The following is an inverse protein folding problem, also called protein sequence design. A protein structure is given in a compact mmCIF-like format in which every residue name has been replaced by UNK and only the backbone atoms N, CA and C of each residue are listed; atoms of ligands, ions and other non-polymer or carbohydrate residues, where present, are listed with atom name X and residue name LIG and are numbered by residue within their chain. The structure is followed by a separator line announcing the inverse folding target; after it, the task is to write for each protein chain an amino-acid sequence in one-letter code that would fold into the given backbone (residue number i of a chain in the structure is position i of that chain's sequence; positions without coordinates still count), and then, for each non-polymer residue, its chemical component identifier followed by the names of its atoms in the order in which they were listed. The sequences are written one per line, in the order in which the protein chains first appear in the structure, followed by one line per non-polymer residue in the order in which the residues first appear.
data_IF_242638068184
#
_entry.id   IF_242638068184
#
_cell.length_a   1.000
_cell.length_b   1.000
_cell.length_c   1.000
_cell.angle_alpha   90.00
_cell.angle_beta   90.00
_cell.angle_gamma   90.00
#
_symmetry.space_group_name_H-M   'P 1'
#
loop_
_entity.id
_entity.type
_entity.pdbx_description
1 polymer ?
#
# COMPACT_ATOMS: atom_id res chain seq x y z
N UNK A 1 36.48 -34.77 -0.45
CA UNK A 1 35.14 -34.11 -1.07
C UNK A 1 33.96 -32.85 -0.04
N UNK A 2 34.62 -33.49 1.19
CA UNK A 2 33.89 -32.27 2.31
C UNK A 2 34.74 -31.10 2.71
N UNK A 3 35.71 -30.52 2.16
CA UNK A 3 36.42 -29.71 2.42
C UNK A 3 35.75 -28.36 0.47
N UNK A 4 35.61 -29.45 -0.36
CA UNK A 4 35.01 -28.83 -1.27
C UNK A 4 33.28 -28.14 -0.86
N UNK A 5 32.84 -28.93 -0.24
CA UNK A 5 31.67 -28.36 0.30
C UNK A 5 31.61 -26.89 1.14
N UNK A 6 32.48 -27.09 1.90
CA UNK A 6 32.93 -25.79 2.65
C UNK A 6 33.51 -24.67 2.35
N UNK A 7 33.95 -24.84 0.90
CA UNK A 7 34.30 -23.65 0.45
C UNK A 7 33.07 -23.42 -0.99
N UNK A 8 32.31 -23.92 -1.00
CA UNK A 8 30.67 -24.02 -1.44
C UNK A 8 29.79 -22.57 -0.38
N UNK A 9 29.91 -23.14 1.11
CA UNK A 9 29.38 -22.65 2.19
C UNK A 9 29.25 -21.36 2.87
N UNK A 10 31.39 -20.51 2.36
CA UNK A 10 31.97 -19.25 2.36
C UNK A 10 31.60 -18.50 1.66
N UNK A 11 31.18 -18.71 0.31
CA UNK A 11 30.62 -18.04 -0.84
C UNK A 11 28.93 -17.01 -0.20
N UNK A 12 29.82 -16.64 1.01
CA UNK A 12 27.97 -15.30 1.35
C UNK A 12 28.83 -14.70 0.34
N UNK A 13 29.00 -14.47 -0.99
CA UNK A 13 29.75 -13.74 -1.69
C UNK A 13 28.81 -12.04 -1.75
N UNK A 14 29.64 -10.83 -1.96
CA UNK A 14 28.54 -9.86 -2.08
C UNK A 14 27.81 -9.89 -2.83
N UNK A 15 27.16 -10.69 -4.26
CA UNK A 15 26.58 -10.98 -4.55
C UNK A 15 25.02 -11.30 -4.36
N UNK A 16 25.22 -12.31 -3.09
CA UNK A 16 24.08 -12.74 -2.34
C UNK A 16 23.33 -11.71 -1.86
N UNK A 17 24.25 -10.95 -1.03
CA UNK A 17 23.73 -9.68 -0.19
C UNK A 17 22.72 -8.51 -1.20
N UNK A 18 23.12 -8.20 -2.50
CA UNK A 18 23.37 -7.64 -3.38
C UNK A 18 21.45 -8.11 -3.66
N UNK A 19 21.59 -9.58 -4.13
CA UNK A 19 20.19 -10.13 -4.49
C UNK A 19 19.14 -9.80 -3.71
N UNK A 20 19.73 -10.26 -2.19
CA UNK A 20 18.35 -9.92 -1.32
C UNK A 20 18.10 -8.17 -0.56
N UNK A 21 19.06 -7.42 -1.43
CA UNK A 21 18.37 -6.36 -0.99
C UNK A 21 17.96 -5.59 -2.68
N UNK A 22 17.78 -6.17 -3.68
CA UNK A 22 17.39 -5.85 -5.01
C UNK A 22 15.96 -6.24 -4.65
N UNK A 23 15.61 -7.78 -4.36
CA UNK A 23 14.14 -8.55 -4.05
C UNK A 23 13.64 -7.64 -2.75
N UNK A 24 14.11 -7.05 -1.77
CA UNK A 24 13.61 -6.02 -0.54
C UNK A 24 12.92 -5.30 -1.11
N UNK A 25 13.94 -4.27 -1.99
CA UNK A 25 13.73 -3.09 -1.72
C UNK A 25 12.47 -2.40 -2.26
N UNK A 26 11.58 -3.55 -3.17
CA UNK A 26 10.52 -3.11 -3.80
C UNK A 26 8.80 -2.66 -2.75
N UNK A 27 9.60 -3.79 -1.70
CA UNK A 27 8.57 -4.03 -0.48
C UNK A 27 8.74 -3.21 0.62
N UNK A 28 10.29 -2.54 0.70
CA UNK A 28 10.76 -1.75 1.41
C UNK A 28 9.75 -0.35 1.47
N UNK A 29 9.69 0.13 0.00
CA UNK A 29 9.41 1.34 -0.70
C UNK A 29 7.78 1.37 -0.52
N UNK A 30 7.01 -0.13 -1.08
CA UNK A 30 5.72 -0.42 -0.53
C UNK A 30 4.97 -0.17 0.86
N UNK A 31 5.95 -0.60 1.73
CA UNK A 31 5.49 -0.19 3.28
C UNK A 31 5.80 0.96 3.50
N UNK A 32 6.94 2.10 2.95
CA UNK A 32 6.50 3.57 3.07
C UNK A 32 5.49 4.35 2.62
N UNK A 33 5.33 3.76 1.43
CA UNK A 33 3.53 4.45 0.79
C UNK A 33 2.49 3.47 1.13
N UNK A 34 2.52 2.45 1.79
CA UNK A 34 1.08 1.99 2.44
C UNK A 34 0.25 3.04 3.80
N UNK A 35 1.66 3.34 4.91
CA UNK A 35 1.24 3.53 6.18
C UNK A 35 1.22 5.13 5.75
N UNK A 36 1.87 5.58 4.62
CA UNK A 36 1.49 7.56 4.70
C UNK A 36 0.19 7.80 4.32
N UNK A 37 -1.02 6.41 3.58
CA UNK A 37 -2.18 7.10 2.69
C UNK A 37 -3.34 7.80 3.56
N UNK A 38 -3.81 8.81 3.71
CA UNK A 38 -4.38 9.71 4.15
C UNK A 38 -5.86 9.78 4.20
N UNK A 39 -6.40 8.08 3.10
CA UNK A 39 -7.71 8.11 2.72
C UNK A 39 -8.33 7.88 3.76
N UNK A 40 -7.77 7.19 5.04
CA UNK A 40 -8.51 6.31 6.01
C UNK A 40 -9.45 7.40 7.09
N UNK A 41 -8.68 8.39 7.43
CA UNK A 41 -9.88 9.55 8.04
C UNK A 41 -10.06 10.57 7.63
N UNK A 42 -10.25 10.47 5.86
CA UNK A 42 -10.90 11.44 4.76
C UNK A 42 -12.06 11.74 5.43
N UNK A 43 -12.90 10.82 5.37
CA UNK A 43 -14.25 10.44 5.42
C UNK A 43 -15.06 11.50 6.82
N UNK A 44 -14.02 10.39 7.96
CA UNK A 44 -14.32 10.74 9.28
C UNK A 44 -14.49 12.11 9.45
N UNK A 45 -13.24 13.00 8.95
CA UNK A 45 -13.32 14.20 9.12
C UNK A 45 -13.74 15.15 7.88
N UNK A 46 -14.28 14.79 6.89
CA UNK A 46 -15.66 15.09 6.18
C UNK A 46 -17.26 15.67 6.99
N UNK A 47 -17.28 13.97 8.03
CA UNK A 47 -18.25 14.28 9.15
C UNK A 47 -19.17 15.71 9.50
N UNK A 48 -18.34 16.73 10.02
CA UNK A 48 -19.35 17.94 10.48
C UNK A 48 -19.39 18.42 9.18
N UNK A 49 -19.09 18.01 8.08
CA UNK A 49 -20.03 18.93 6.61
C UNK A 49 -20.51 17.57 6.03
N UNK A 50 -21.07 16.90 6.14
CA UNK A 50 -21.98 15.85 5.47
C UNK A 50 -22.94 16.37 5.20
N UNK A 51 -23.42 17.51 5.53
CA UNK A 51 -25.28 18.34 5.26
C UNK A 51 -24.68 18.77 3.86
N UNK A 52 -23.46 19.30 3.50
CA UNK A 52 -22.76 19.94 2.43
C UNK A 52 -22.61 18.92 1.28
N UNK A 53 -22.53 17.57 1.80
CA UNK A 53 -22.27 16.51 0.74
C UNK A 53 -23.64 15.65 0.53
N UNK A 54 -24.64 15.93 1.11
CA UNK A 54 -26.06 15.63 0.91
C UNK A 54 -26.66 16.07 0.20
N UNK A 55 -26.66 17.89 -0.04
CA UNK A 55 -27.10 18.63 -0.71
C UNK A 55 -26.55 18.84 -2.10
N UNK A 56 -25.77 17.87 -2.50
CA UNK A 56 -24.68 17.82 -3.90
C UNK A 56 -25.38 17.18 -4.53
N UNK A 57 -25.83 16.99 -5.67
CA UNK A 57 -26.98 16.27 -6.56
C UNK A 57 -25.73 14.92 -7.02
N UNK A 58 -24.15 14.55 -6.42
CA UNK A 58 -23.36 13.54 -6.54
C UNK A 58 -23.66 12.46 -5.70
N UNK A 59 -23.38 11.57 -6.69
CA UNK A 59 -23.59 10.08 -6.35
C UNK A 59 -22.16 9.96 -5.41
N UNK A 60 -22.34 9.51 -4.17
CA UNK A 60 -21.67 8.68 -2.84
C UNK A 60 -20.83 8.27 -3.62
N UNK A 61 -20.85 7.34 -4.64
CA UNK A 61 -19.44 6.71 -5.07
C UNK A 61 -18.55 7.38 -5.73
N UNK A 62 -19.12 8.91 -5.91
CA UNK A 62 -17.87 9.33 -6.87
C UNK A 62 -17.14 10.52 -6.07
N UNK A 63 -17.95 10.72 -4.51
CA UNK A 63 -17.06 11.09 -3.40
C UNK A 63 -15.92 10.53 -2.73
N UNK A 64 -16.33 9.08 -2.44
CA UNK A 64 -15.78 8.21 -1.99
C UNK A 64 -14.88 7.92 -3.20
N UNK A 65 -14.52 8.05 -4.38
CA UNK A 65 -13.67 7.23 -5.43
C UNK A 65 -12.91 8.69 -5.94
N UNK A 66 -13.39 10.41 -5.66
CA UNK A 66 -12.42 11.34 -5.60
C UNK A 66 -11.14 10.87 -4.73
N UNK A 67 -11.76 11.11 -3.24
CA UNK A 67 -11.04 10.52 -1.76
C UNK A 67 -9.91 9.72 -2.18
N UNK A 68 -9.94 8.08 -2.61
CA UNK A 68 -8.95 7.71 -2.93
C UNK A 68 -8.20 8.13 -4.06
N UNK A 69 -8.82 8.69 -5.43
CA UNK A 69 -7.57 9.39 -6.45
C UNK A 69 -6.83 10.34 -5.25
N UNK A 70 -7.67 11.18 -4.95
CA UNK A 70 -6.63 12.24 -3.84
C UNK A 70 -5.55 11.54 -3.20
N UNK A 71 -5.63 10.82 -2.80
CA UNK A 71 -4.69 9.89 -1.63
C UNK A 71 -3.51 9.05 -2.96
N UNK A 72 -4.29 8.41 -4.05
CA UNK A 72 -3.26 8.08 -5.35
C UNK A 72 -2.89 9.00 -6.35
N UNK A 73 -2.82 10.15 -6.41
CA UNK A 73 -2.32 11.44 -7.40
C UNK A 73 -1.15 11.76 -6.05
N UNK A 74 -1.14 11.52 -5.00
CA UNK A 74 0.08 12.03 -3.56
C UNK A 74 1.05 10.49 -3.43
N UNK A 75 0.35 9.49 -3.94
CA UNK A 75 1.50 8.53 -4.13
C UNK A 75 1.82 7.71 -4.85
N UNK A 76 1.33 8.00 -5.86
CA UNK A 76 1.23 7.05 -7.27
C UNK A 76 2.92 8.34 -7.69
N UNK A 77 3.41 9.27 -7.49
CA UNK A 77 4.23 10.13 -8.23
C UNK A 77 5.72 10.18 -6.76
N UNK A 78 5.10 9.89 -5.98
CA UNK A 78 6.37 9.45 -4.74
C UNK A 78 6.85 8.16 -4.66
N UNK A 79 6.16 7.16 -5.04
CA UNK A 79 6.64 5.71 -5.59
C UNK A 79 7.36 5.74 -6.84
N UNK A 80 6.77 6.69 -7.89
CA UNK A 80 7.66 6.61 -9.13
C UNK A 80 8.94 7.10 -9.10
N UNK A 81 9.47 8.29 -8.15
CA UNK A 81 10.15 9.17 -7.38
C UNK A 81 11.31 7.98 -6.83
N UNK A 82 10.60 7.42 -5.82
CA UNK A 82 11.44 6.49 -5.06
C UNK A 82 12.36 5.19 -5.69
N UNK A 83 11.22 4.64 -6.31
CA UNK A 83 11.53 3.64 -7.62
C UNK A 83 12.79 3.86 -8.34
N UNK A 84 12.65 5.33 -9.15
CA UNK A 84 13.62 6.13 -9.84
C UNK A 84 14.99 6.06 -9.04
N UNK A 85 15.31 6.31 -7.79
CA UNK A 85 16.28 6.53 -7.02
C UNK A 85 16.65 5.30 -6.76
N UNK A 86 15.99 4.16 -6.45
CA UNK A 86 16.31 2.99 -6.36
C UNK A 86 16.59 2.28 -7.08
N UNK A 87 16.28 2.55 -8.38
CA UNK A 87 16.51 2.03 -9.83
C UNK A 87 18.15 2.42 -10.36
N UNK A 88 18.38 3.64 -9.44
CA UNK A 88 19.57 4.07 -10.00
C UNK A 88 20.57 3.76 -9.14
N UNK A 89 20.60 3.58 -7.69
CA UNK A 89 21.03 3.30 -7.07
C UNK A 89 21.95 1.96 -6.78
N UNK A 90 20.73 1.10 -7.37
CA UNK A 90 21.05 -0.67 -6.85
C UNK A 90 21.19 -0.84 -8.30
N UNK A 91 21.53 -0.01 -9.36
CA UNK A 91 21.98 -0.56 -10.83
C UNK A 91 20.98 -1.71 -11.51
N UNK A 92 19.22 -1.57 -10.82
CA UNK A 92 18.39 -2.43 -11.16
C UNK A 92 18.92 -3.04 -12.62
N UNK A 93 18.17 -4.50 -12.99
CA UNK A 93 17.43 -5.07 -14.33
C UNK A 93 15.99 -4.66 -14.37
N UNK A 94 15.83 -4.09 -15.77
CA UNK A 94 14.34 -3.56 -15.90
C UNK A 94 13.23 -4.81 -15.67
N UNK A 95 13.87 -5.98 -14.95
CA UNK A 95 12.62 -6.71 -14.39
C UNK A 95 12.48 -6.30 -12.88
N UNK A 96 13.38 -5.81 -11.92
CA UNK A 96 13.61 -5.26 -10.73
C UNK A 96 12.70 -3.54 -11.27
N UNK A 97 13.21 -3.23 -11.70
CA UNK A 97 13.03 -2.05 -12.20
C UNK A 97 11.39 -2.01 -12.11
N UNK A 98 10.59 -2.72 -12.77
CA UNK A 98 9.38 -2.79 -13.02
C UNK A 98 8.64 -3.31 -11.66
N UNK A 99 9.45 -4.37 -10.94
CA UNK A 99 8.79 -4.58 -9.33
C UNK A 99 9.05 -3.49 -8.58
N UNK A 100 10.18 -2.58 -8.83
CA UNK A 100 9.82 -1.86 -7.81
C UNK A 100 9.22 -0.26 -8.05
N UNK A 101 7.86 -0.36 -8.97
CA UNK A 101 7.46 0.33 -9.67
C UNK A 101 5.77 0.03 -8.96
N UNK A 102 5.57 -1.42 -9.55
CA UNK A 102 4.45 -2.10 -9.45
C UNK A 102 4.29 -2.52 -7.95
N UNK A 103 5.12 -2.39 -7.08
CA UNK A 103 4.94 -3.23 -5.92
C UNK A 103 4.25 -2.01 -4.90
N UNK A 104 4.58 -0.55 -5.16
CA UNK A 104 4.84 0.35 -3.95
C UNK A 104 3.16 0.59 -4.91
N UNK A 105 2.79 1.03 -5.73
CA UNK A 105 1.84 1.23 -6.64
C UNK A 105 0.24 0.65 -5.90
N UNK A 106 0.63 -0.67 -6.13
CA UNK A 106 -0.42 -1.80 -5.40
C UNK A 106 -0.48 -1.89 -4.12
N UNK A 107 0.46 -1.59 -3.45
CA UNK A 107 0.32 -1.24 -1.57
C UNK A 107 -0.58 -0.07 -1.69
N UNK A 108 0.05 0.79 -2.52
CA UNK A 108 -0.54 2.56 -2.40
C UNK A 108 -2.34 2.24 -2.78
N UNK A 109 -2.79 1.49 -3.45
CA UNK A 109 -4.17 1.19 -4.29
C UNK A 109 -4.93 0.57 -2.82
N UNK A 110 -4.28 -0.37 -2.39
CA UNK A 110 -5.04 -1.22 -1.28
C UNK A 110 -4.89 -0.46 -0.31
N UNK A 111 -3.83 0.52 0.45
CA UNK A 111 -4.13 1.40 1.40
C UNK A 111 -5.28 2.09 1.60
N UNK A 112 -5.13 2.76 0.20
CA UNK A 112 -6.34 4.01 -0.01
C UNK A 112 -7.52 3.24 0.02
N UNK A 113 -8.03 2.25 -1.06
CA UNK A 113 -9.41 1.62 -1.02
C UNK A 113 -9.48 0.83 0.24
N UNK A 114 -8.70 0.35 1.24
CA UNK A 114 -8.91 -0.34 2.44
C UNK A 114 -9.08 0.49 3.44
N UNK A 115 -8.10 1.46 3.46
CA UNK A 115 -8.97 2.75 4.72
C UNK A 115 -10.40 3.32 4.26
N UNK A 116 -10.56 3.63 2.98
CA UNK A 116 -12.05 4.25 3.14
C UNK A 116 -12.79 3.18 3.17
N UNK A 117 -12.69 2.16 2.89
CA UNK A 117 -13.92 0.84 2.74
C UNK A 117 -13.97 1.10 4.22
N UNK A 118 -13.00 0.87 5.09
CA UNK A 118 -13.08 0.68 7.02
C UNK A 118 -13.85 1.96 7.13
N UNK A 119 -13.12 3.10 6.71
CA UNK A 119 -13.80 4.57 7.21
C UNK A 119 -15.39 4.86 7.13
N UNK A 120 -15.71 4.38 5.81
CA UNK A 120 -17.43 4.22 5.29
C UNK A 120 -18.02 2.90 5.86
N UNK A 121 -17.69 2.23 6.23
CA UNK A 121 -18.40 0.79 7.27
C UNK A 121 -18.52 1.81 8.68
N UNK A 122 -17.59 2.13 9.47
CA UNK A 122 -18.00 2.64 10.81
C UNK A 122 -17.54 4.25 10.74
N UNK A 123 -18.02 5.43 10.75
CA UNK A 123 -17.93 6.41 10.40
C UNK A 123 -18.16 6.88 12.06
N UNK A 124 -17.27 7.47 12.70
CA UNK A 124 -17.17 7.76 13.94
C UNK A 124 -17.65 9.37 13.96
N UNK A 125 -18.64 9.67 14.20
CA UNK A 125 -19.21 11.29 14.09
C UNK A 125 -19.59 11.37 15.55
N UNK A 126 -18.84 10.58 16.56
CA UNK A 126 -19.00 11.84 18.19
C UNK A 126 -18.16 12.49 18.16
N UNK A 127 -17.40 13.08 17.52
CA UNK A 127 -15.56 13.53 17.97
C UNK A 127 -16.44 14.58 18.35
N UNK A 128 -15.03 14.92 20.12
CA UNK A 128 -15.24 16.40 20.35
C UNK A 128 -14.28 17.18 19.98
N UNK A 129 -13.09 16.65 19.84
CA UNK A 129 -11.54 17.26 18.95
C UNK A 129 -10.93 16.28 17.74
N UNK A 130 -10.98 17.13 16.87
CA UNK A 130 -10.22 16.70 15.35
C UNK A 130 -9.22 15.75 15.62
N UNK A 131 -8.22 15.53 16.72
CA UNK A 131 -7.75 14.63 17.09
C UNK A 131 -8.06 13.26 17.06
N UNK A 132 -8.86 13.14 17.75
CA UNK A 132 -9.61 11.99 17.58
C UNK A 132 -10.11 10.77 16.65
N UNK A 133 -10.67 11.04 15.62
CA UNK A 133 -10.73 10.47 14.21
C UNK A 133 -9.13 10.22 13.19
N UNK A 134 -8.71 10.95 14.15
CA UNK A 134 -7.18 10.96 13.04
C UNK A 134 -5.81 10.04 13.61
N UNK A 135 -5.95 10.36 15.28
CA UNK A 135 -5.22 9.53 15.95
C UNK A 135 -5.46 7.92 16.73
N UNK A 136 -6.91 7.79 16.79
CA UNK A 136 -7.50 6.53 17.04
C UNK A 136 -8.78 5.90 16.16
N UNK A 137 -8.33 5.90 15.14
CA UNK A 137 -9.52 5.17 13.94
C UNK A 137 -9.00 4.07 13.75
N UNK A 138 -9.80 3.03 14.01
CA UNK A 138 -9.44 1.52 14.22
C UNK A 138 -9.23 1.41 12.78
N UNK A 139 -10.35 1.51 11.97
CA UNK A 139 -9.98 2.09 10.61
C UNK A 139 -8.69 2.12 9.82
N UNK A 140 -7.99 3.40 9.92
CA UNK A 140 -6.32 3.54 10.25
C UNK A 140 -5.88 2.91 10.40
N UNK A 141 -6.17 2.70 11.57
CA UNK A 141 -4.89 1.39 12.54
C UNK A 141 -4.88 0.27 11.65
N UNK A 142 -6.24 -0.33 11.63
CA UNK A 142 -6.40 -1.69 11.09
C UNK A 142 -5.45 -2.05 9.36
N UNK A 143 -6.04 -0.51 8.63
CA UNK A 143 -5.46 -1.13 7.41
C UNK A 143 -3.70 -0.61 7.27
N UNK A 144 -3.22 -0.01 8.44
CA UNK A 144 -2.04 0.15 8.05
C UNK A 144 -1.06 -0.99 8.63
N UNK A 145 -1.82 -1.71 9.57
CA UNK A 145 -1.09 -3.23 9.69
C UNK A 145 -1.36 -4.30 8.59
N UNK A 146 -2.32 -3.89 8.31
CA UNK A 146 -3.06 -5.30 7.20
C UNK A 146 -1.86 -4.82 6.05
N UNK A 147 -1.74 -3.66 5.60
CA UNK A 147 -0.60 -4.22 4.34
C UNK A 147 0.60 -3.69 4.69
N UNK A 148 0.96 -3.35 6.23
CA UNK A 148 2.44 -3.42 6.90
C UNK A 148 2.30 -5.26 7.26
N UNK A 149 1.61 -5.96 6.90
CA UNK A 149 1.68 -7.47 7.15
C UNK A 149 1.80 -7.88 5.60
N UNK A 150 1.08 -7.69 4.80
CA UNK A 150 1.12 -8.14 3.49
C UNK A 150 2.62 -7.91 3.15
N UNK A 151 2.87 -6.93 3.15
CA UNK A 151 4.30 -6.14 2.35
C UNK A 151 5.47 -6.59 2.83
N UNK A 152 5.14 -6.83 4.75
CA UNK A 152 6.43 -7.58 5.38
C UNK A 152 6.60 -9.21 4.57
N UNK A 153 5.51 -9.92 4.40
CA UNK A 153 5.45 -10.98 3.92
C UNK A 153 5.89 -11.37 2.57
N UNK A 154 5.50 -10.38 2.18
CA UNK A 154 6.06 -10.35 0.10
C UNK A 154 7.36 -10.32 -0.06
N UNK A 155 7.49 -9.27 1.08
CA UNK A 155 9.32 -9.15 0.66
C UNK A 155 10.21 -10.77 1.39
N UNK A 156 9.39 -11.05 2.72
CA UNK A 156 10.10 -12.21 2.76
C UNK A 156 9.80 -13.40 2.15
N UNK A 157 8.83 -13.39 1.15
CA UNK A 157 9.15 -14.35 0.87
C UNK A 157 9.58 -13.77 -0.75
N UNK A 158 9.39 -12.71 -1.00
CA UNK A 158 10.28 -12.58 -2.39
C UNK A 158 11.82 -13.15 -2.07
N UNK A 159 12.70 -12.57 -0.85
CA UNK A 159 13.72 -13.02 -0.45
C UNK A 159 14.16 -14.52 -0.51
N UNK A 160 13.02 -15.21 -0.72
CA UNK A 160 13.47 -16.84 -0.51
C UNK A 160 13.09 -17.28 -1.88
N UNK A 161 11.77 -17.33 -2.62
CA UNK A 161 11.20 -17.06 -3.70
C UNK A 161 11.71 -16.67 -5.17
N UNK A 162 12.31 -15.43 -4.79
CA UNK A 162 13.27 -14.47 -5.72
C UNK A 162 12.25 -13.72 -6.16
N UNK A 163 12.09 -12.82 -7.37
CA UNK A 163 11.90 -11.74 -8.32
C UNK A 163 10.15 -12.76 -8.72
N UNK A 164 10.22 -14.25 -9.23
CA UNK A 164 8.78 -14.14 -9.62
C UNK A 164 7.90 -13.89 -8.40
N UNK A 165 8.15 -14.36 -7.56
CA UNK A 165 7.13 -13.78 -5.99
C UNK A 165 6.71 -12.89 -6.19
N UNK A 166 7.63 -11.54 -6.20
CA UNK A 166 7.31 -10.36 -6.08
C UNK A 166 6.28 -9.80 -6.79
N UNK A 167 6.13 -10.38 -7.65
CA UNK A 167 4.98 -10.06 -9.31
C UNK A 167 3.92 -10.84 -8.31
N UNK A 168 3.67 -12.32 -8.22
CA UNK A 168 2.77 -12.89 -8.01
C UNK A 168 1.73 -11.90 -6.18
N UNK A 169 2.65 -11.62 -5.69
CA UNK A 169 2.17 -10.99 -4.62
C UNK A 169 1.70 -9.16 -5.25
N UNK A 170 2.86 -8.94 -6.42
CA UNK A 170 2.21 -7.39 -6.50
C UNK A 170 0.60 -7.53 -7.14
N UNK A 171 0.40 -8.51 -8.35
CA UNK A 171 -0.68 -8.89 -8.52
C UNK A 171 -1.88 -8.83 -7.46
N UNK A 172 -1.27 -10.01 -6.46
CA UNK A 172 -2.58 -10.39 -5.55
C UNK A 172 -2.56 -9.33 -4.77
N UNK A 173 -1.97 -8.22 -4.49
CA UNK A 173 -2.18 -6.93 -3.80
C UNK A 173 -3.13 -6.39 -4.26
N UNK A 174 -2.64 -6.48 -5.42
CA UNK A 174 -3.61 -5.44 -6.84
C UNK A 174 -5.02 -5.76 -6.83
N UNK A 175 -5.16 -7.53 -7.01
CA UNK A 175 -6.61 -7.61 -7.49
C UNK A 175 -7.26 -7.36 -6.02
N UNK A 176 -6.33 -7.77 -4.68
CA UNK A 176 -7.28 -7.02 -3.26
C UNK A 176 -7.48 -5.69 -3.45
N UNK A 177 -6.72 -4.64 -3.74
CA UNK A 177 -7.36 -3.52 -4.23
C UNK A 177 -8.24 -3.20 -4.54
N UNK A 178 -8.34 -3.58 -5.89
CA UNK A 178 -9.30 -3.71 -6.95
C UNK A 178 -10.69 -4.48 -6.23
N UNK A 179 -11.08 -5.19 -5.61
CA UNK A 179 -12.15 -6.11 -4.88
C UNK A 179 -12.46 -4.89 -3.46
N UNK A 180 -11.34 -3.91 -3.00
CA UNK A 180 -11.58 -3.21 -2.01
C UNK A 180 -12.53 -2.08 -2.36
N UNK A 181 -11.87 -2.12 -3.13
CA UNK A 181 -12.30 -0.43 -4.06
C UNK A 181 -13.67 -0.82 -4.31
N UNK A 182 -13.53 -1.74 -5.46
CA UNK A 182 -15.62 -2.30 -5.81
C UNK A 182 -16.61 -2.40 -4.62
N UNK A 183 -16.08 -3.26 -3.00
CA UNK A 183 -16.38 -3.05 -2.04
C UNK A 183 -16.90 -1.85 -1.68
N UNK A 184 -15.79 -1.18 -1.50
CA UNK A 184 -15.94 0.74 -1.03
C UNK A 184 -16.72 1.31 -1.76
N UNK A 185 -16.91 1.22 -3.35
CA UNK A 185 -17.80 1.86 -4.09
C UNK A 185 -19.19 1.53 -4.25
N UNK A 186 -19.60 0.10 -3.90
CA UNK A 186 -20.76 -0.81 -3.75
C UNK A 186 -20.92 -0.16 -1.93
N UNK A 187 -20.71 -0.08 -1.14
CA UNK A 187 -21.24 0.65 -0.15
C UNK A 187 -22.14 2.20 -0.11
N UNK A 188 -23.36 1.77 -1.06
CA UNK A 188 -24.52 3.03 -0.91
C UNK A 188 -24.33 3.63 1.00
N UNK A 189 -23.81 4.98 0.98
CA UNK A 189 -23.97 5.21 1.99
C UNK A 189 -25.50 5.31 2.31
N UNK A 190 -25.75 4.42 3.15
CA UNK A 190 -27.39 4.63 3.97
C UNK A 190 -27.12 5.81 3.90
N UNK A 191 -28.44 6.20 3.94
CA UNK A 191 -29.26 7.70 4.48
C UNK A 191 -29.09 7.60 5.80
#
# INVERSE_FOLDING_TARGET
SAMAGIAEESAIAPEGIRAIFLDAAPWILAFCTGIGTTGGASVSLEGACRWIAQSAPAMSRTILGAKMAASLVIFIPAACIGAALCSAGLSADPLHAAALVLAPCASACFSAAFGVFMDARKPHYDWTSEYEPVKRSIAVVAGVFLNAALTVLAGLAACVAGLPASFCFAAAIGIGAALAARRALNIGMQE
#
